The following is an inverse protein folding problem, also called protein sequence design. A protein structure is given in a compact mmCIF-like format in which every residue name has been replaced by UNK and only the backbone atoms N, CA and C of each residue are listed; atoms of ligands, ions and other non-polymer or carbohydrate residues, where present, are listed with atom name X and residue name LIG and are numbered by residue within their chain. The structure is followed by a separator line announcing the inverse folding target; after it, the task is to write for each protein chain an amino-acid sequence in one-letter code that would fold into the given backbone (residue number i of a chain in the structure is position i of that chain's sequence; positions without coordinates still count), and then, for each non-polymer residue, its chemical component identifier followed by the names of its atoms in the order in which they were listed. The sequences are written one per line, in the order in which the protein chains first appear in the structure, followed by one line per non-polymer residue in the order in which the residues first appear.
data_IF_164878417956
#
_entry.id   IF_164878417956
#
_cell.length_a   1.000
_cell.length_b   1.000
_cell.length_c   1.000
_cell.angle_alpha   90.00
_cell.angle_beta   90.00
_cell.angle_gamma   90.00
#
_symmetry.space_group_name_H-M   'P 1'
#
loop_
_entity.id
_entity.type
_entity.pdbx_description
1 polymer ?
#
# COMPACT_ATOMS: atom_id res chain seq x y z
N UNK A 1 25.26 8.37 -9.92
CA UNK A 1 24.40 7.96 -9.06
C UNK A 1 25.60 7.55 -7.58
N UNK A 2 25.16 6.71 -6.83
CA UNK A 2 26.63 6.03 -6.14
C UNK A 2 26.69 4.68 -6.88
N UNK A 3 27.92 4.26 -6.45
CA UNK A 3 29.15 3.38 -7.74
C UNK A 3 28.28 1.96 -7.31
N UNK A 4 27.19 1.68 -5.94
CA UNK A 4 26.77 0.68 -5.63
C UNK A 4 25.46 0.75 -6.48
N UNK A 5 24.34 1.70 -5.73
CA UNK A 5 23.34 1.99 -6.96
C UNK A 5 23.53 1.45 -8.20
N UNK A 6 24.33 2.21 -8.73
CA UNK A 6 25.06 2.20 -10.50
C UNK A 6 25.14 0.17 -10.75
N UNK A 7 25.46 -0.40 -9.86
CA UNK A 7 25.69 -1.84 -10.11
C UNK A 7 24.50 -2.26 -9.61
N UNK A 8 23.38 -1.72 -8.87
CA UNK A 8 22.49 -2.82 -8.42
C UNK A 8 21.56 -2.36 -9.85
N UNK A 9 21.60 -1.00 -10.81
CA UNK A 9 20.27 -0.79 -11.83
C UNK A 9 20.92 -1.56 -12.95
N UNK A 10 22.32 -1.74 -13.18
CA UNK A 10 23.07 -2.29 -13.98
C UNK A 10 22.77 -3.87 -14.25
N UNK A 11 22.81 -4.37 -12.50
CA UNK A 11 22.17 -5.60 -12.89
C UNK A 11 20.70 -5.65 -12.87
N UNK A 12 20.08 -4.61 -12.23
CA UNK A 12 18.68 -5.24 -12.61
C UNK A 12 17.92 -5.27 -13.88
N UNK A 13 18.45 -4.55 -14.45
CA UNK A 13 18.04 -4.36 -16.08
C UNK A 13 18.48 -5.63 -16.91
N UNK A 14 19.37 -6.93 -16.51
CA UNK A 14 19.43 -8.09 -16.78
C UNK A 14 18.43 -9.14 -16.28
N UNK A 15 17.94 -8.73 -15.43
CA UNK A 15 16.42 -9.57 -14.73
C UNK A 15 15.33 -9.35 -15.70
N UNK A 16 14.61 -10.87 -15.13
CA UNK A 16 13.56 -10.42 -16.41
C UNK A 16 12.08 -9.26 -16.12
N UNK A 17 11.19 -9.22 -16.77
CA UNK A 17 10.41 -7.51 -16.63
C UNK A 17 9.71 -7.99 -15.27
N UNK A 18 9.17 -8.95 -14.98
CA UNK A 18 9.00 -9.38 -13.88
C UNK A 18 9.73 -8.56 -12.21
N UNK A 19 10.75 -9.49 -12.21
CA UNK A 19 11.66 -8.91 -11.50
C UNK A 19 11.70 -7.60 -11.16
N UNK A 20 12.18 -7.22 -12.44
CA UNK A 20 12.19 -5.61 -12.80
C UNK A 20 11.53 -4.80 -11.79
N UNK A 21 10.33 -5.05 -11.77
CA UNK A 21 8.69 -4.52 -11.89
C UNK A 21 8.75 -4.15 -10.40
N UNK A 22 8.94 -5.76 -9.69
CA UNK A 22 8.85 -5.79 -8.36
C UNK A 22 10.49 -4.55 -7.35
N UNK A 23 11.35 -4.82 -8.15
CA UNK A 23 12.81 -3.91 -7.97
C UNK A 23 12.04 -2.76 -8.01
N UNK A 24 11.65 -1.85 -8.75
CA UNK A 24 11.44 -0.37 -9.01
C UNK A 24 10.07 -0.47 -8.05
N UNK A 25 9.23 -1.12 -7.55
CA UNK A 25 7.88 -0.79 -6.62
C UNK A 25 8.40 -0.40 -5.54
N UNK A 26 9.65 -1.50 -4.66
CA UNK A 26 10.45 -1.15 -3.67
C UNK A 26 10.77 -0.11 -3.75
N UNK A 27 11.64 0.22 -4.55
CA UNK A 27 12.71 1.45 -4.91
C UNK A 27 11.62 2.74 -4.88
N UNK A 28 10.57 2.66 -5.36
CA UNK A 28 9.32 3.61 -5.38
C UNK A 28 9.07 3.78 -3.90
N UNK A 29 8.66 2.60 -3.65
CA UNK A 29 7.92 2.78 -1.98
C UNK A 29 9.12 3.47 -1.28
N UNK A 30 10.00 2.93 -1.45
CA UNK A 30 11.38 3.50 -0.68
C UNK A 30 11.79 5.52 -0.83
N UNK A 31 11.08 5.63 -1.91
CA UNK A 31 11.24 7.05 -2.28
C UNK A 31 9.88 7.94 -2.04
N UNK A 32 8.84 7.22 -2.00
CA UNK A 32 7.69 8.22 -1.35
C UNK A 32 7.96 8.15 0.19
N UNK A 33 8.66 9.41 0.30
CA UNK A 33 8.26 9.57 1.54
C UNK A 33 6.48 9.53 1.87
N UNK A 34 5.98 8.67 1.75
CA UNK A 34 4.38 8.42 2.89
C UNK A 34 5.38 8.74 4.06
N UNK A 35 5.34 9.71 4.94
CA UNK A 35 5.17 9.96 6.31
C UNK A 35 4.88 8.71 7.22
N UNK A 36 5.89 8.36 7.85
CA UNK A 36 5.33 7.47 9.16
C UNK A 36 4.23 7.37 9.10
N UNK A 37 3.39 5.76 8.76
CA UNK A 37 1.85 5.73 8.87
C UNK A 37 1.58 7.18 9.94
N UNK A 38 0.59 7.59 9.89
CA UNK A 38 -0.01 8.81 10.79
C UNK A 38 -0.39 7.42 12.12
N UNK A 39 0.07 7.94 13.64
CA UNK A 39 -0.40 7.52 14.41
C UNK A 39 -1.70 7.27 14.88
N UNK A 40 -2.04 6.25 14.80
CA UNK A 40 -3.85 5.61 14.69
C UNK A 40 -3.92 6.04 16.24
N UNK A 41 -4.50 7.15 16.49
CA UNK A 41 -5.39 7.23 18.15
C UNK A 41 -5.59 6.09 18.57
N UNK A 42 -5.20 5.84 19.82
CA UNK A 42 -5.55 4.16 20.56
C UNK A 42 -6.92 4.48 20.89
N UNK A 43 -8.15 5.74 20.76
CA UNK A 43 -9.42 5.33 20.56
C UNK A 43 -10.14 4.49 19.50
N UNK A 44 -9.29 5.22 18.41
CA UNK A 44 -9.54 4.41 16.69
C UNK A 44 -9.15 3.00 16.65
N UNK A 45 -8.01 2.59 17.34
CA UNK A 45 -6.98 1.02 16.93
C UNK A 45 -8.32 0.20 17.52
N UNK A 46 -8.96 -0.15 18.00
CA UNK A 46 -9.94 -1.31 17.91
C UNK A 46 -11.10 -1.58 17.08
N UNK A 47 -10.96 -0.23 16.35
CA UNK A 47 -11.87 -0.31 15.44
C UNK A 47 -11.12 -0.82 13.72
N UNK A 48 -10.02 -0.60 13.50
CA UNK A 48 -8.98 -0.78 12.58
C UNK A 48 -8.79 -2.45 12.58
N UNK A 49 -8.42 -3.09 14.02
CA UNK A 49 -7.89 -4.13 14.33
C UNK A 49 -9.32 -4.99 13.97
N UNK A 50 -10.68 -4.64 14.20
CA UNK A 50 -11.73 -5.00 13.85
C UNK A 50 -11.90 -5.50 12.55
N UNK A 51 -12.19 -4.23 11.97
CA UNK A 51 -11.73 -4.10 10.30
C UNK A 51 -11.02 -4.69 9.67
N UNK A 52 -9.52 -5.12 10.02
CA UNK A 52 -8.16 -6.04 9.64
C UNK A 52 -8.52 -7.48 9.53
N UNK A 53 -9.37 -7.91 11.27
CA UNK A 53 -10.08 -9.39 11.30
C UNK A 53 -10.93 -9.89 9.99
N UNK A 54 -11.87 -8.95 9.82
CA UNK A 54 -12.74 -9.25 8.87
C UNK A 54 -12.11 -9.32 7.46
N UNK A 55 -11.35 -8.23 7.02
CA UNK A 55 -10.67 -8.83 5.89
C UNK A 55 -9.97 -9.82 5.68
N UNK A 56 -8.76 -10.38 6.96
CA UNK A 56 -8.61 -11.62 6.81
C UNK A 56 -9.83 -12.67 6.64
N UNK A 57 -11.13 -12.52 6.70
CA UNK A 57 -11.92 -13.92 6.24
C UNK A 57 -12.57 -13.11 5.14
N UNK A 58 -12.24 -12.08 4.11
CA UNK A 58 -12.69 -12.07 3.40
C UNK A 58 -14.33 -11.22 3.12
N UNK A 59 -14.33 -11.02 4.29
CA UNK A 59 -15.68 -9.81 4.89
C UNK A 59 -15.67 -8.26 4.12
N UNK A 60 -15.31 -8.42 2.93
CA UNK A 60 -15.50 -6.95 2.24
C UNK A 60 -16.95 -6.44 2.38
N UNK A 61 -17.09 -4.81 2.27
CA UNK A 61 -18.42 -4.94 1.30
C UNK A 61 -18.48 -4.53 0.13
N UNK A 62 -20.05 -5.12 -0.34
CA UNK A 62 -20.08 -4.99 -1.67
C UNK A 62 -20.40 -3.94 -2.70
N UNK A 63 -19.75 -3.39 -3.77
CA UNK A 63 -20.04 -2.25 -4.61
C UNK A 63 -21.21 -1.14 -4.17
N UNK A 64 -22.56 -1.94 -4.04
CA UNK A 64 -23.33 -1.74 -3.70
C UNK A 64 -23.46 -1.30 -2.16
N UNK A 65 -23.21 -1.66 -1.78
CA UNK A 65 -23.05 -1.06 -0.17
C UNK A 65 -22.05 -0.04 0.08
N UNK A 66 -20.81 -0.05 -0.43
CA UNK A 66 -19.90 1.04 -0.45
C UNK A 66 -20.72 2.50 -1.01
N UNK A 67 -21.62 2.46 -2.23
CA UNK A 67 -22.28 3.49 -3.03
C UNK A 67 -23.24 3.73 -2.38
N UNK A 68 -24.05 3.08 -1.80
CA UNK A 68 -25.03 3.12 -0.68
C UNK A 68 -24.48 3.91 0.93
N UNK A 69 -23.19 3.53 1.41
CA UNK A 69 -22.24 4.30 2.17
C UNK A 69 -22.21 5.85 1.61
N UNK A 70 -21.77 6.57 0.53
CA UNK A 70 -20.57 7.08 0.24
C UNK A 70 -22.50 8.43 0.01
N UNK A 71 -23.43 7.95 -0.67
CA UNK A 71 -24.17 8.86 -0.81
C UNK A 71 -24.63 10.01 0.07
N UNK A 72 -24.50 9.95 1.37
CA UNK A 72 -24.60 10.65 2.74
C UNK A 72 -23.86 11.65 2.92
N UNK A 73 -22.69 11.99 1.58
CA UNK A 73 -21.59 12.74 1.62
C UNK A 73 -22.18 13.40 0.40
N UNK A 74 -23.04 13.18 -0.64
CA UNK A 74 -23.63 14.03 -1.67
C UNK A 74 -24.19 15.28 -1.69
N UNK A 75 -24.22 15.85 -0.42
CA UNK A 75 -25.18 17.09 -0.38
C UNK A 75 -24.13 18.14 -0.26
#
# INVERSE_FOLDING_TARGET
MTKLLEQAVAIARALPPETQDEIARLVLHMAVDEGQPEEIDPAHLPDVLKSLARAKRREFATDAEVEAAFRRFEE
#
